data_IF_805764988820
#
_entry.id   IF_805764988820
#
_cell.length_a   1.000
_cell.length_b   1.000
_cell.length_c   1.000
_cell.angle_alpha   90.00
_cell.angle_beta   90.00
_cell.angle_gamma   90.00
#
_symmetry.space_group_name_H-M   'P 1'
#
loop_
_entity.id
_entity.type
_entity.pdbx_description
1 polymer ?
#
# COMPACT_ATOMS: atom_id res chain seq x y z
N UNK A 1 0.31 20.03 3.31
CA UNK A 1 0.68 20.10 1.67
C UNK A 1 -0.12 20.49 1.01
N UNK A 2 0.02 20.14 0.01
CA UNK A 2 -0.36 21.68 -1.39
C UNK A 2 -1.51 20.53 -1.58
N UNK A 3 -2.97 21.59 -1.56
CA UNK A 3 -3.97 20.63 -1.45
C UNK A 3 -4.16 19.90 -3.04
N UNK A 4 -3.66 20.20 -4.39
CA UNK A 4 -3.80 19.40 -5.43
C UNK A 4 -3.02 18.07 -5.16
N UNK A 5 -2.08 17.98 -4.29
CA UNK A 5 -1.24 16.95 -4.27
C UNK A 5 -1.94 16.00 -2.63
N UNK A 6 -2.92 16.51 -2.19
CA UNK A 6 -3.62 15.81 -1.12
C UNK A 6 -4.69 14.86 -2.01
N UNK A 7 -5.63 15.90 -3.31
CA UNK A 7 -6.09 15.11 -3.65
C UNK A 7 -5.89 13.88 -4.53
N UNK A 8 -4.68 14.16 -5.18
CA UNK A 8 -3.74 13.42 -5.90
C UNK A 8 -3.24 11.88 -5.14
N UNK A 9 -2.82 12.10 -4.11
CA UNK A 9 -2.56 10.67 -2.87
C UNK A 9 -3.97 10.21 -2.60
N UNK A 10 -4.60 10.87 -2.06
CA UNK A 10 -5.82 10.50 -1.41
C UNK A 10 -6.84 9.47 -2.11
N UNK A 11 -6.59 9.76 -3.70
CA UNK A 11 -6.82 9.05 -5.10
C UNK A 11 -6.62 7.89 -5.29
N UNK A 12 -5.30 8.09 -5.15
CA UNK A 12 -4.10 7.12 -5.50
C UNK A 12 -4.21 5.88 -4.03
N UNK A 13 -4.50 6.62 -2.72
CA UNK A 13 -4.90 5.54 -1.42
C UNK A 13 -6.50 5.19 -1.71
N UNK A 14 -7.41 5.65 -2.28
CA UNK A 14 -8.61 4.88 -2.69
C UNK A 14 -8.55 4.17 -3.94
N UNK A 15 -8.14 4.36 -4.89
CA UNK A 15 -7.66 3.63 -6.01
C UNK A 15 -7.14 2.09 -5.54
N UNK A 16 -6.25 2.25 -4.99
CA UNK A 16 -5.78 0.98 -4.40
C UNK A 16 -6.26 0.11 -3.26
N UNK A 17 -7.42 0.99 -2.07
CA UNK A 17 -7.90 0.21 -1.53
C UNK A 17 -9.27 -0.39 -2.42
N UNK A 18 -9.52 -0.06 -3.12
CA UNK A 18 -10.45 -0.27 -4.16
C UNK A 18 -9.89 -1.67 -4.51
N UNK A 19 -9.19 -1.48 -5.38
CA UNK A 19 -8.64 -2.32 -6.02
C UNK A 19 -7.96 -3.62 -5.29
N UNK A 20 -8.01 -3.63 -4.25
CA UNK A 20 -7.06 -4.94 -3.16
C UNK A 20 -8.63 -5.42 -2.72
N UNK A 21 -10.00 -4.69 -2.78
CA UNK A 21 -11.06 -4.96 -2.59
C UNK A 21 -11.49 -6.26 -3.73
N UNK A 22 -11.42 -5.94 -4.76
CA UNK A 22 -11.87 -6.43 -6.05
C UNK A 22 -10.92 -7.35 -6.98
N UNK A 23 -9.81 -6.94 -6.88
CA UNK A 23 -8.84 -8.11 -7.41
C UNK A 23 -8.88 -9.42 -6.62
N UNK A 24 -8.91 -10.73 -7.62
CA UNK A 24 -8.93 -11.80 -6.97
C UNK A 24 -7.60 -12.60 -6.43
N UNK A 25 -6.72 -12.38 -7.82
CA UNK A 25 -5.46 -13.47 -8.02
C UNK A 25 -4.59 -12.52 -7.28
N UNK A 26 -3.83 -13.22 -6.03
CA UNK A 26 -3.19 -13.13 -5.18
C UNK A 26 -1.75 -12.04 -5.31
N UNK A 27 -1.40 -11.96 -6.68
CA UNK A 27 -0.33 -10.65 -7.05
C UNK A 27 -0.87 -10.06 -7.28
N UNK A 28 -1.76 -9.82 -7.88
CA UNK A 28 -2.61 -8.22 -8.03
C UNK A 28 -3.02 -7.49 -6.80
N UNK A 29 -3.41 -8.25 -5.78
CA UNK A 29 -3.86 -7.95 -4.40
C UNK A 29 -2.68 -7.06 -4.02
N UNK A 30 -1.24 -7.62 -3.87
CA UNK A 30 -0.32 -7.36 -3.38
C UNK A 30 0.01 -5.62 -4.14
N UNK A 31 0.14 -5.65 -5.33
CA UNK A 31 0.25 -4.63 -5.90
C UNK A 31 -0.62 -3.32 -5.62
N UNK A 32 -1.83 -4.21 -5.33
CA UNK A 32 -3.00 -3.32 -5.41
C UNK A 32 -3.06 -2.48 -3.71
N UNK A 33 -2.44 -3.16 -2.38
CA UNK A 33 -1.96 -3.25 -1.41
C UNK A 33 -0.81 -2.09 -1.46
N UNK A 34 0.53 -2.55 -2.44
CA UNK A 34 1.59 -1.61 -2.52
C UNK A 34 0.93 -0.16 -2.90
N UNK A 35 0.48 -0.04 -3.91
CA UNK A 35 -0.39 1.25 -3.71
C UNK A 35 -1.11 2.21 -3.19
N UNK A 36 -2.02 1.19 -2.42
CA UNK A 36 -2.56 2.04 -0.90
C UNK A 36 -1.91 2.85 0.06
N UNK A 37 -0.57 1.90 0.51
CA UNK A 37 0.46 2.35 1.40
C UNK A 37 1.14 3.66 0.92
N UNK A 38 1.79 3.48 -0.64
CA UNK A 38 1.62 4.69 -1.29
C UNK A 38 1.65 6.13 -1.44
N UNK A 39 -0.05 5.76 -1.54
CA UNK A 39 -0.99 6.32 -1.34
C UNK A 39 -0.96 7.38 -0.10
N UNK A 40 -0.82 6.70 1.40
CA UNK A 40 -1.07 6.59 2.79
C UNK A 40 -0.07 7.34 2.81
N UNK A 41 0.99 7.29 2.46
CA UNK A 41 2.28 7.91 3.39
C UNK A 41 2.40 8.96 3.68
N UNK A 42 2.47 10.14 2.39
CA UNK A 42 2.17 11.55 2.21
C UNK A 42 1.25 12.13 3.33
N UNK A 43 -0.08 11.61 3.61
CA UNK A 43 -0.73 11.90 4.99
C UNK A 43 -0.22 11.77 5.98
N UNK A 44 0.26 10.71 6.09
CA UNK A 44 1.18 10.14 7.48
C UNK A 44 2.54 11.45 7.99
N UNK A 45 3.32 11.19 6.80
CA UNK A 45 4.57 12.43 6.88
C UNK A 45 4.19 14.19 7.28
N UNK A 46 3.16 14.49 6.37
CA UNK A 46 2.44 15.78 6.40
C UNK A 46 2.01 15.96 7.99
N UNK A 47 1.41 14.96 8.69
CA UNK A 47 1.14 15.09 10.29
C UNK A 47 1.97 14.89 11.09
N UNK A 48 3.78 14.83 10.47
CA UNK A 48 4.58 14.73 11.80
C UNK A 48 4.94 13.47 11.92
N UNK A 49 4.34 12.31 11.80
CA UNK A 49 4.52 10.98 12.21
C UNK A 49 5.71 10.03 11.40
N UNK A 50 6.96 10.92 11.53
CA UNK A 50 8.10 10.08 10.68
C UNK A 50 8.08 8.61 10.96
N UNK A 51 8.44 8.32 12.15
CA UNK A 51 8.68 6.67 12.65
C UNK A 51 7.32 5.93 12.21
N UNK A 52 6.11 6.63 12.00
CA UNK A 52 4.93 5.62 11.48
C UNK A 52 5.42 5.26 10.12
N UNK A 53 5.89 6.73 9.75
CA UNK A 53 5.76 6.45 8.04
C UNK A 53 6.97 5.15 7.39
N UNK A 54 8.28 5.58 8.72
CA UNK A 54 9.42 4.71 8.18
C UNK A 54 8.71 3.19 8.50
N UNK A 55 8.42 2.91 9.93
CA UNK A 55 7.54 1.58 9.75
C UNK A 55 6.34 0.96 8.46
N UNK A 56 5.84 1.78 8.63
CA UNK A 56 4.67 1.79 7.28
C UNK A 56 5.40 1.06 6.04
N UNK A 57 6.78 2.03 5.56
CA UNK A 57 7.61 1.73 4.79
C UNK A 57 8.44 0.59 4.26
N UNK A 58 8.84 0.40 5.47
CA UNK A 58 9.26 -1.34 5.52
C UNK A 58 8.66 -2.06 5.82
N UNK A 59 7.56 -2.19 6.60
CA UNK A 59 6.53 -3.08 6.56
C UNK A 59 6.04 -3.86 5.67
N UNK A 60 5.27 -3.10 4.37
CA UNK A 60 4.95 -3.73 3.08
C UNK A 60 5.88 -4.20 2.34
N UNK A 61 7.44 -4.08 2.02
CA UNK A 61 8.12 -4.52 1.10
C UNK A 61 8.49 -6.32 1.89
N UNK A 62 8.29 -6.08 3.49
CA UNK A 62 8.39 -7.30 4.00
C UNK A 62 7.20 -8.00 4.52
N UNK A 63 5.79 -7.68 4.25
CA UNK A 63 4.50 -8.32 4.06
C UNK A 63 4.55 -8.97 2.99
N UNK A 64 5.20 -8.58 1.57
CA UNK A 64 4.81 -8.46 0.54
C UNK A 64 5.42 -10.24 0.49
N UNK A 65 7.12 -9.98 0.58
CA UNK A 65 7.74 -10.98 0.66
C UNK A 65 7.20 -12.25 1.23
N UNK A 66 6.52 -12.40 2.39
CA UNK A 66 6.63 -13.26 3.17
C UNK A 66 4.49 -13.84 1.99
N UNK A 67 4.00 -12.97 1.69
CA UNK A 67 2.58 -13.03 1.26
C UNK A 67 3.50 -14.09 0.09
N UNK A 68 4.09 -13.62 -0.76
CA UNK A 68 4.86 -13.66 -2.21
C UNK A 68 5.01 -15.16 -2.09
N UNK A 69 5.24 -15.23 -0.85
CA UNK A 69 6.48 -16.96 -0.62
C UNK A 69 4.85 -18.32 -0.04
N UNK A 70 4.10 -17.43 0.62
CA UNK A 70 2.89 -18.40 0.90
C UNK A 70 1.83 -18.59 -0.23
N UNK A 71 1.48 -17.70 -1.20
CA UNK A 71 1.05 -17.82 -2.05
C UNK A 71 1.75 -18.69 -3.35
N UNK A 72 3.43 -18.50 -3.76
CA UNK A 72 3.67 -19.65 -4.68
C UNK A 72 3.71 -21.00 -3.81
N UNK A 73 3.14 -21.24 -2.09
CA UNK A 73 3.03 -22.80 -2.04
C UNK A 73 1.56 -23.44 -2.31
N UNK A 74 0.48 -22.37 -2.60
CA UNK A 74 -0.68 -22.72 -3.25
C UNK A 74 -0.79 -23.25 -4.21
N UNK A 75 0.04 -22.96 -5.09
CA UNK A 75 -0.25 -23.20 -6.99
C UNK A 75 1.12 -24.23 -7.42
N UNK A 76 1.66 -25.05 -6.44
CA UNK A 76 2.47 -26.11 -6.49
C UNK A 76 1.96 -27.50 -5.80
#
# INVERSE_FOLDING_TARGET
MIPALEVAFGFIALAGAVSAALIRDSYGKLISLGILVAGTLPFIVDRGYIDVAVTAALIAPIATIFVLMAVRREEA
#
